data_IF_015184148919
#
_entry.id   IF_015184148919
#
_cell.length_a   1.000
_cell.length_b   1.000
_cell.length_c   1.000
_cell.angle_alpha   90.00
_cell.angle_beta   90.00
_cell.angle_gamma   90.00
#
_symmetry.space_group_name_H-M   'P 1'
#
loop_
_entity.id
_entity.type
_entity.pdbx_description
1 polymer ?
#
# COMPACT_ATOMS: atom_id res chain seq x y z
N UNK A 1 -6.16 -0.56 1.94
CA UNK A 1 -7.18 0.22 2.20
C UNK A 1 -6.89 1.05 3.65
N UNK A 2 -6.64 2.45 3.46
CA UNK A 2 -6.24 3.39 4.82
C UNK A 2 -7.40 4.27 5.38
N UNK A 3 -7.61 3.60 6.17
CA UNK A 3 -9.06 3.67 6.96
C UNK A 3 -9.13 5.26 8.12
N UNK A 4 -9.84 5.82 8.19
CA UNK A 4 -10.02 7.35 8.51
C UNK A 4 -10.46 7.08 10.44
N UNK A 5 -10.73 5.43 10.91
CA UNK A 5 -10.74 5.55 12.27
C UNK A 5 -9.29 5.83 13.09
N UNK A 6 -9.50 6.05 13.90
CA UNK A 6 -7.64 6.56 14.26
C UNK A 6 -7.29 5.16 15.09
N UNK A 7 -6.33 4.36 14.43
CA UNK A 7 -5.59 3.48 14.40
C UNK A 7 -5.37 3.57 15.62
N UNK A 8 -5.12 3.64 17.18
CA UNK A 8 -4.16 3.52 18.14
C UNK A 8 -3.31 3.32 18.31
N UNK A 9 -2.28 3.92 18.21
CA UNK A 9 -0.69 3.62 18.65
C UNK A 9 -0.30 3.60 20.18
N UNK A 10 0.60 2.88 20.80
CA UNK A 10 1.41 3.64 21.85
C UNK A 10 1.32 4.87 21.82
N UNK A 11 1.19 5.63 22.99
CA UNK A 11 1.30 7.22 23.31
C UNK A 11 1.07 7.23 24.82
N UNK A 12 2.02 8.50 25.04
CA UNK A 12 1.82 8.95 26.80
C UNK A 12 1.05 10.00 26.79
N UNK A 13 0.21 9.76 28.22
CA UNK A 13 -0.43 10.52 29.09
C UNK A 13 -0.33 11.04 30.31
N UNK A 14 -0.26 11.82 31.11
CA UNK A 14 -0.41 12.26 32.63
C UNK A 14 -0.95 11.04 33.52
N UNK A 15 -0.39 10.55 34.26
CA UNK A 15 -0.66 9.82 34.99
C UNK A 15 -1.79 10.28 35.68
N UNK A 16 -3.53 8.99 35.86
CA UNK A 16 -4.39 9.87 36.39
C UNK A 16 -5.09 10.72 35.35
N UNK A 17 -4.59 10.76 34.06
CA UNK A 17 -5.48 11.78 33.05
C UNK A 17 -5.56 11.25 31.78
N UNK A 18 -6.69 10.17 31.70
CA UNK A 18 -7.11 9.08 30.83
C UNK A 18 -7.15 10.69 29.53
N UNK A 19 -6.82 10.00 28.26
CA UNK A 19 -6.98 10.69 26.83
C UNK A 19 -8.43 10.47 26.54
N UNK A 20 -9.12 11.27 26.76
CA UNK A 20 -10.19 10.91 25.78
C UNK A 20 -9.53 10.87 23.94
N UNK A 21 -10.49 10.09 23.11
CA UNK A 21 -9.87 9.83 21.78
C UNK A 21 -11.02 10.48 21.05
N UNK A 22 -11.11 11.15 20.29
CA UNK A 22 -11.80 11.43 19.18
C UNK A 22 -12.46 10.16 17.99
N UNK A 23 -13.62 9.54 18.01
CA UNK A 23 -13.73 8.92 16.62
C UNK A 23 -15.10 9.27 15.93
N UNK A 24 -14.72 9.26 14.81
CA UNK A 24 -16.11 8.85 14.05
C UNK A 24 -16.90 7.47 13.95
N UNK A 25 -17.92 7.44 13.57
CA UNK A 25 -18.67 5.99 13.68
C UNK A 25 -18.79 5.98 11.90
N UNK A 26 -18.00 6.52 10.89
CA UNK A 26 -18.45 6.85 9.51
C UNK A 26 -17.39 6.05 8.94
N UNK A 27 -17.13 4.79 8.11
CA UNK A 27 -16.01 3.81 7.56
C UNK A 27 -15.57 5.40 6.18
N UNK A 28 -14.55 6.37 6.23
CA UNK A 28 -14.03 6.89 4.81
C UNK A 28 -12.76 6.30 5.35
N UNK A 29 -12.22 6.67 3.98
CA UNK A 29 -10.59 6.09 3.80
C UNK A 29 -9.96 6.67 2.71
N UNK A 30 -9.30 6.14 2.20
CA UNK A 30 -8.24 5.90 0.95
C UNK A 30 -7.91 4.73 0.72
N UNK A 31 -8.18 4.51 -0.65
CA UNK A 31 -8.09 2.74 -0.95
C UNK A 31 -6.64 2.95 -1.95
N UNK A 32 -5.92 2.40 -1.31
CA UNK A 32 -4.48 2.75 -2.22
C UNK A 32 -4.39 1.33 -3.43
N UNK A 33 -3.50 1.02 -4.45
CA UNK A 33 -2.97 -0.02 -4.87
C UNK A 33 -1.37 0.39 -4.96
N UNK A 34 -0.80 -0.33 -4.92
CA UNK A 34 0.93 -0.03 -4.93
C UNK A 34 1.71 -1.30 -4.97
N UNK A 35 2.84 -0.73 -5.88
CA UNK A 35 4.19 -1.93 -5.89
C UNK A 35 5.56 -1.33 -5.21
N UNK A 36 6.54 -2.47 -4.65
CA UNK A 36 7.14 -1.81 -4.11
C UNK A 36 8.66 -2.60 -5.25
N UNK A 37 9.31 -1.98 -5.78
CA UNK A 37 10.77 -2.37 -5.97
C UNK A 37 11.58 -2.80 -5.31
N UNK A 38 11.95 -4.40 -4.98
CA UNK A 38 13.08 -4.52 -3.74
C UNK A 38 14.57 -4.15 -4.27
N UNK A 39 14.64 -3.74 -5.48
CA UNK A 39 16.29 -3.67 -5.83
C UNK A 39 16.47 -2.04 -5.81
N UNK A 40 15.75 -1.37 -6.40
CA UNK A 40 16.05 0.11 -6.24
C UNK A 40 15.22 1.07 -4.97
N UNK A 41 14.30 0.53 -4.38
CA UNK A 41 13.70 1.11 -3.57
C UNK A 41 12.54 1.63 -3.90
N UNK A 42 12.10 2.14 -5.32
CA UNK A 42 10.96 2.47 -6.15
C UNK A 42 9.59 1.85 -5.48
N UNK A 43 8.60 3.03 -5.63
CA UNK A 43 7.37 3.05 -4.91
C UNK A 43 6.69 3.47 -5.99
N UNK A 44 5.65 2.26 -6.26
CA UNK A 44 4.45 2.78 -7.38
C UNK A 44 3.36 3.09 -6.25
N UNK A 45 2.29 3.81 -5.92
CA UNK A 45 0.72 4.26 -5.77
C UNK A 45 -0.11 4.94 -6.54
N UNK A 46 -1.20 3.52 -6.54
CA UNK A 46 -2.47 4.83 -7.38
C UNK A 46 -3.52 4.82 -6.49
N UNK A 47 -4.36 5.81 -6.26
CA UNK A 47 -5.32 6.27 -5.43
C UNK A 47 -6.97 6.08 -5.91
N UNK A 48 -7.32 5.14 -5.96
CA UNK A 48 -8.49 4.41 -6.37
C UNK A 48 -9.93 4.30 -5.44
N UNK A 49 -11.33 5.00 -5.83
CA UNK A 49 -12.16 4.54 -5.66
C UNK A 49 -12.67 3.35 -4.83
N UNK A 50 -12.49 2.22 -6.04
CA UNK A 50 -13.16 1.19 -5.83
C UNK A 50 -11.59 -0.15 -6.10
N UNK A 51 -12.08 -1.37 -5.61
CA UNK A 51 -10.70 -1.96 -6.24
C UNK A 51 -10.94 -3.49 -6.41
N UNK A 52 -11.59 -3.56 -7.74
CA UNK A 52 -12.17 -4.49 -8.34
C UNK A 52 -10.92 -5.06 -9.53
N UNK A 53 -10.86 -6.23 -10.51
CA UNK A 53 -10.23 -6.50 -11.54
C UNK A 53 -10.21 -5.28 -12.52
N UNK A 54 -11.08 -4.53 -12.81
CA UNK A 54 -10.82 -3.25 -13.93
C UNK A 54 -9.35 -2.60 -13.17
N UNK A 55 -9.48 -2.01 -12.18
CA UNK A 55 -8.93 -1.63 -11.39
C UNK A 55 -7.11 -2.15 -11.25
N UNK A 56 -7.31 -3.28 -11.01
CA UNK A 56 -6.13 -4.00 -11.05
C UNK A 56 -5.32 -3.94 -12.08
N UNK A 57 -6.14 -4.53 -13.50
CA UNK A 57 -5.44 -4.42 -14.86
C UNK A 57 -5.32 -2.84 -15.40
N UNK A 58 -5.45 -1.84 -14.83
CA UNK A 58 -5.51 -0.63 -15.08
C UNK A 58 -4.23 0.05 -14.56
N UNK A 59 -3.41 -0.76 -13.38
CA UNK A 59 -2.93 -0.68 -12.42
C UNK A 59 -1.89 -1.55 -13.29
N UNK A 60 -1.74 -3.23 -13.75
CA UNK A 60 -0.63 -3.23 -14.33
C UNK A 60 -0.50 -3.20 -15.63
N UNK A 61 -0.73 -2.27 -16.73
CA UNK A 61 -0.62 -1.42 -17.91
C UNK A 61 -0.16 -0.42 -17.18
N UNK A 62 -0.16 0.34 -16.25
CA UNK A 62 0.62 1.31 -15.54
C UNK A 62 2.26 1.16 -15.17
N UNK A 63 2.41 -0.12 -14.63
CA UNK A 63 3.30 -0.98 -14.24
C UNK A 63 4.61 -1.28 -15.07
N UNK A 64 3.59 -1.69 -16.50
CA UNK A 64 4.72 -1.96 -17.43
C UNK A 64 5.03 -0.63 -18.05
N UNK A 65 4.19 0.27 -18.01
CA UNK A 65 4.69 1.73 -18.66
C UNK A 65 5.63 2.34 -17.95
N UNK A 66 5.89 2.02 -16.71
CA UNK A 66 6.71 2.89 -15.60
C UNK A 66 8.04 1.79 -15.70
N UNK A 67 7.77 0.91 -15.40
CA UNK A 67 9.43 -0.29 -15.33
C UNK A 67 9.26 -1.04 -16.99
N UNK A 68 10.59 -0.95 -17.13
CA UNK A 68 11.52 -1.61 -18.06
C UNK A 68 11.77 -2.93 -17.76
N UNK A 69 12.04 -3.84 -19.25
CA UNK A 69 12.63 -5.18 -18.54
C UNK A 69 11.60 -6.27 -18.35
N UNK A 70 11.72 -7.23 -17.71
CA UNK A 70 11.07 -8.59 -17.61
C UNK A 70 10.42 -7.92 -16.05
N UNK A 71 9.18 -8.06 -15.59
CA UNK A 71 8.68 -7.94 -14.34
C UNK A 71 8.60 -9.45 -13.78
N UNK A 72 8.74 -9.24 -12.85
CA UNK A 72 8.26 -10.67 -12.11
C UNK A 72 7.16 -9.64 -10.76
N UNK A 73 5.58 -9.92 -10.85
CA UNK A 73 4.88 -9.25 -9.80
C UNK A 73 4.54 -9.94 -8.22
N UNK A 74 5.12 -10.11 -7.28
CA UNK A 74 4.84 -10.96 -6.03
C UNK A 74 3.53 -10.14 -5.54
N UNK A 75 2.46 -10.88 -5.26
CA UNK A 75 1.18 -10.96 -4.71
C UNK A 75 0.79 -11.69 -3.89
N UNK A 76 0.04 -11.00 -3.39
CA UNK A 76 -1.27 -11.64 -2.14
C UNK A 76 -2.05 -12.72 -3.07
N UNK A 77 -3.13 -13.29 -2.18
CA UNK A 77 -4.23 -14.18 -2.91
C UNK A 77 -5.48 -13.73 -3.21
N UNK A 78 -5.53 -12.17 -3.15
CA UNK A 78 -6.55 -11.39 -3.45
C UNK A 78 -7.29 -12.15 -4.82
N UNK A 79 -8.76 -12.24 -4.34
CA UNK A 79 -9.55 -12.79 -5.50
C UNK A 79 -9.68 -11.90 -6.97
N UNK A 80 -9.40 -10.93 -7.01
CA UNK A 80 -9.41 -9.48 -7.79
C UNK A 80 -8.07 -9.94 -8.32
N UNK A 81 -6.74 -10.79 -7.99
CA UNK A 81 -5.46 -10.76 -8.51
C UNK A 81 -5.94 -12.26 -9.56
N UNK A 82 -6.96 -12.74 -9.60
CA UNK A 82 -7.22 -14.50 -9.89
C UNK A 82 -8.42 -14.50 -11.19
N UNK A 83 -8.79 -13.07 -11.06
CA UNK A 83 -10.03 -12.57 -11.97
C UNK A 83 -9.93 -13.09 -13.33
N UNK A 84 -10.67 -13.66 -14.06
CA UNK A 84 -10.68 -14.42 -15.64
C UNK A 84 -10.69 -13.18 -16.61
N UNK A 85 -11.07 -12.29 -16.58
CA UNK A 85 -10.59 -10.44 -17.11
C UNK A 85 -9.07 -10.16 -17.55
N UNK A 86 -8.43 -10.60 -16.17
CA UNK A 86 -6.90 -10.39 -16.77
C UNK A 86 -6.23 -11.25 -17.33
N UNK A 87 -7.17 -12.32 -18.02
CA UNK A 87 -6.31 -13.38 -18.81
C UNK A 87 -5.78 -13.04 -20.13
N UNK A 88 -6.49 -12.56 -20.64
CA UNK A 88 -6.07 -11.72 -22.30
C UNK A 88 -4.93 -10.79 -22.58
N UNK A 89 -4.72 -9.89 -21.20
CA UNK A 89 -3.75 -8.96 -20.83
C UNK A 89 -2.83 -9.82 -20.25
N UNK A 90 -2.34 -10.40 -19.42
CA UNK A 90 -1.75 -11.60 -19.35
C UNK A 90 -0.54 -12.47 -20.27
N UNK A 91 -1.70 -12.95 -21.22
CA UNK A 91 -1.29 -13.38 -21.96
C UNK A 91 -0.31 -12.92 -23.11
N UNK A 92 -0.98 -11.76 -23.70
CA UNK A 92 -0.58 -10.87 -24.32
C UNK A 92 0.80 -10.08 -23.78
N UNK A 93 1.10 -10.05 -22.33
CA UNK A 93 2.21 -9.51 -21.91
C UNK A 93 3.24 -10.79 -21.35
N UNK A 94 2.83 -12.26 -21.24
CA UNK A 94 3.72 -13.03 -20.90
C UNK A 94 4.70 -13.13 -20.68
N UNK A 95 5.83 -12.57 -22.25
CA UNK A 95 6.77 -12.63 -22.35
C UNK A 95 7.71 -11.30 -21.40
N UNK A 96 6.73 -10.06 -20.60
CA UNK A 96 7.20 -8.95 -20.41
C UNK A 96 6.58 -9.01 -18.63
N UNK A 97 5.91 -9.64 -18.38
CA UNK A 97 4.87 -9.55 -16.88
C UNK A 97 4.13 -11.26 -16.38
N UNK A 98 5.24 -11.46 -15.36
CA UNK A 98 4.70 -12.75 -14.71
C UNK A 98 3.96 -12.40 -13.20
N UNK A 99 2.95 -13.00 -12.84
CA UNK A 99 2.43 -13.09 -11.54
C UNK A 99 2.52 -13.74 -10.53
N UNK A 100 3.57 -14.36 -9.57
CA UNK A 100 3.92 -15.17 -8.99
C UNK A 100 3.27 -14.32 -7.30
N UNK A 101 2.38 -15.53 -6.90
CA UNK A 101 1.39 -15.47 -5.36
C UNK A 101 2.06 -16.44 -4.44
N UNK A 102 1.86 -15.70 -3.34
CA UNK A 102 2.44 -16.18 -2.38
C UNK A 102 2.22 -17.10 -1.63
N UNK A 103 2.81 -17.57 -0.76
CA UNK A 103 1.02 -18.59 -0.11
C UNK A 103 0.41 -18.10 0.66
N UNK A 104 -1.00 -18.73 0.81
CA UNK A 104 -1.94 -18.16 1.59
C UNK A 104 -1.66 -17.76 2.61
N UNK A 105 -2.12 -16.50 3.28
CA UNK A 105 -2.11 -16.04 4.92
C UNK A 105 -0.55 -15.90 5.34
N UNK A 106 0.25 -15.84 4.04
CA UNK A 106 1.75 -14.87 4.57
C UNK A 106 2.17 -13.58 4.23
N UNK A 107 1.45 -12.62 5.16
CA UNK A 107 1.19 -11.31 5.14
C UNK A 107 2.89 -11.26 5.55
N UNK A 108 3.31 -11.59 6.06
CA UNK A 108 4.80 -11.22 6.47
C UNK A 108 5.79 -11.55 5.34
N UNK A 109 5.43 -12.60 3.89
CA UNK A 109 6.38 -12.03 3.16
C UNK A 109 6.11 -11.10 1.85
N UNK A 110 5.04 -10.81 2.55
CA UNK A 110 4.81 -9.38 1.57
C UNK A 110 5.48 -7.80 1.95
N UNK A 111 6.34 -7.76 1.26
CA UNK A 111 6.77 -6.38 1.29
C UNK A 111 6.27 -5.40 1.80
N UNK A 112 5.31 -5.28 1.00
CA UNK A 112 3.92 -3.46 0.37
C UNK A 112 3.53 -3.89 1.87
N UNK A 113 3.08 -4.62 2.39
CA UNK A 113 2.66 -4.60 3.98
C UNK A 113 3.43 -3.98 4.69
N UNK A 114 4.37 -3.75 5.18
CA UNK A 114 5.55 -3.02 5.66
C UNK A 114 5.74 -1.39 5.42
N UNK A 115 5.21 -1.57 3.87
CA UNK A 115 5.39 0.22 3.36
C UNK A 115 3.94 0.45 4.49
N UNK A 116 3.05 -0.42 4.33
CA UNK A 116 1.17 -0.18 4.68
C UNK A 116 1.62 0.01 6.17
N UNK A 117 2.62 -0.65 7.00
CA UNK A 117 2.47 -0.73 8.55
C UNK A 117 3.01 0.91 8.59
N UNK A 118 3.92 0.94 7.93
CA UNK A 118 4.71 2.04 8.17
C UNK A 118 4.23 3.62 7.98
N UNK A 119 3.23 3.79 6.59
CA UNK A 119 2.48 4.86 6.79
C UNK A 119 1.90 5.03 7.37
N UNK A 120 1.17 3.74 7.99
CA UNK A 120 -0.18 3.82 9.40
C UNK A 120 0.56 4.46 10.41
N UNK A 121 2.05 4.12 10.75
CA UNK A 121 2.05 4.34 11.91
C UNK A 121 2.88 6.05 11.44
N UNK A 122 3.28 6.03 10.46
CA UNK A 122 3.69 7.55 10.50
C UNK A 122 2.50 8.94 10.08
N UNK A 123 1.41 8.37 9.92
CA UNK A 123 0.18 9.15 8.93
C UNK A 123 -1.13 8.80 9.82
N UNK A 124 -1.63 7.88 10.52
CA UNK A 124 -3.20 7.46 10.80
C UNK A 124 -2.54 7.59 11.86
N UNK A 125 -1.63 6.63 12.74
CA UNK A 125 -1.17 6.36 14.35
C UNK A 125 -2.11 7.39 15.09
N UNK A 126 -2.75 7.14 16.30
CA UNK A 126 -2.82 8.43 17.29
C UNK A 126 -3.15 10.10 16.38
N UNK A 127 -3.36 9.98 15.24
CA UNK A 127 -4.15 11.05 14.35
C UNK A 127 -5.58 11.03 14.34
N UNK A 128 -6.66 12.66 14.34
CA UNK A 128 -8.05 12.61 13.82
C UNK A 128 -8.06 13.85 12.93
N UNK A 129 -8.41 12.85 11.94
CA UNK A 129 -9.11 13.76 10.81
C UNK A 129 -10.51 13.62 10.29
N UNK A 130 -10.45 15.62 9.98
CA UNK A 130 -11.73 15.63 10.09
C UNK A 130 -12.47 15.84 8.62
N UNK A 131 -11.47 15.02 7.51
CA UNK A 131 -11.91 15.25 6.31
C UNK A 131 -11.07 14.54 5.77
N UNK A 132 -11.46 13.39 4.73
CA UNK A 132 -10.76 12.38 3.97
C UNK A 132 -9.83 13.21 2.96
N UNK A 133 -9.80 14.68 2.80
CA UNK A 133 -8.84 14.79 1.86
C UNK A 133 -7.66 15.16 2.96
N UNK A 134 -7.42 15.42 3.92
CA UNK A 134 -6.58 15.69 5.08
C UNK A 134 -5.66 14.06 4.82
N UNK A 135 -6.34 12.89 5.06
CA UNK A 135 -5.74 11.70 4.61
C UNK A 135 -5.57 11.33 3.24
N UNK A 136 -5.65 11.90 2.50
CA UNK A 136 -4.97 11.88 1.00
C UNK A 136 -3.89 12.70 0.78
N UNK A 137 -4.20 14.06 1.79
CA UNK A 137 -2.61 14.95 1.63
C UNK A 137 -1.58 14.35 2.14
N UNK A 138 -1.81 14.19 3.50
CA UNK A 138 -0.59 13.58 4.57
C UNK A 138 -0.11 12.10 3.90
N UNK A 139 -1.27 11.46 3.03
CA UNK A 139 -0.69 9.88 2.49
C UNK A 139 0.13 10.38 1.40
N UNK A 140 -0.17 11.24 0.63
CA UNK A 140 0.79 12.01 -0.46
C UNK A 140 1.86 12.51 -0.27
N UNK A 141 2.28 13.37 0.72
CA UNK A 141 3.02 13.58 1.34
C UNK A 141 4.37 12.91 2.27
N UNK A 142 3.90 11.97 2.99
CA UNK A 142 4.59 11.18 3.25
C UNK A 142 4.90 9.80 2.04
N UNK A 143 4.45 9.65 0.72
CA UNK A 143 4.85 8.79 0.14
C UNK A 143 5.87 9.63 -0.84
N UNK A 144 6.05 10.96 -1.03
CA UNK A 144 6.36 11.94 -1.68
C UNK A 144 8.03 11.91 -1.13
N UNK A 145 7.76 12.03 0.27
CA UNK A 145 9.14 12.12 1.20
C UNK A 145 9.62 11.25 1.46
N UNK A 146 9.39 9.76 1.72
CA UNK A 146 10.49 8.64 1.47
C UNK A 146 10.66 8.36 -0.17
N UNK A 147 10.00 8.48 -0.72
CA UNK A 147 10.86 8.43 -2.00
C UNK A 147 11.98 8.86 -2.62
N UNK A 148 12.46 10.15 -2.15
CA UNK A 148 13.56 10.79 -2.13
C UNK A 148 14.88 10.20 -1.07
N UNK A 149 14.31 9.08 -0.51
CA UNK A 149 15.43 8.34 0.41
C UNK A 149 14.88 7.06 -0.22
N UNK A 150 15.54 6.41 -1.10
CA UNK A 150 15.45 4.66 -1.57
C UNK A 150 16.05 4.16 -0.35
N UNK A 151 17.04 4.41 -0.60
CA UNK A 151 17.62 3.30 0.48
C UNK A 151 17.57 3.85 2.04
N UNK A 152 16.70 4.03 3.16
CA UNK A 152 15.26 3.81 3.91
C UNK A 152 14.79 2.88 3.51
N UNK A 153 13.82 2.94 2.60
CA UNK A 153 12.91 2.33 1.74
C UNK A 153 13.45 0.62 2.04
N UNK A 154 14.66 0.41 1.43
CA UNK A 154 15.59 -0.76 1.22
C UNK A 154 15.54 -1.20 2.75
N UNK A 155 16.39 -0.57 3.57
CA UNK A 155 17.12 -0.95 4.69
C UNK A 155 15.82 -1.32 6.08
N UNK A 156 14.90 -0.93 5.56
CA UNK A 156 13.37 -0.98 6.32
C UNK A 156 12.79 -1.71 6.09
N UNK A 157 12.19 -2.15 5.00
CA UNK A 157 11.85 -3.02 4.07
C UNK A 157 11.85 -4.27 3.93
N UNK A 158 13.38 -4.20 2.73
CA UNK A 158 13.53 -5.26 2.29
C UNK A 158 14.82 -6.20 3.38
N UNK A 159 15.38 -5.33 3.81
CA UNK A 159 16.81 -5.97 4.77
C UNK A 159 16.95 -6.44 6.42
N UNK A 160 15.39 -6.54 6.16
CA UNK A 160 14.81 -7.24 8.00
C UNK A 160 14.93 -8.47 7.97
N UNK A 161 16.10 -9.16 7.77
CA UNK A 161 16.38 -10.57 8.45
C UNK A 161 17.32 -10.69 9.93
#
# INVERSE_FOLDING_TARGET
>A
MIRDYQAIGATWFERGKQKIIKTYGKHRGVKLVGCLDYESGDIYCEEHETYDAQTFLGFLNNVLERYSGKIVMVLDNARIHHAKLLQPFLLENSHRLELMYLPPYSPNLNLIEGLWGWLKEKVINNVFYNKTYEIRKNVSAFLTEIAKHPHIIIDRLCVQL
#
